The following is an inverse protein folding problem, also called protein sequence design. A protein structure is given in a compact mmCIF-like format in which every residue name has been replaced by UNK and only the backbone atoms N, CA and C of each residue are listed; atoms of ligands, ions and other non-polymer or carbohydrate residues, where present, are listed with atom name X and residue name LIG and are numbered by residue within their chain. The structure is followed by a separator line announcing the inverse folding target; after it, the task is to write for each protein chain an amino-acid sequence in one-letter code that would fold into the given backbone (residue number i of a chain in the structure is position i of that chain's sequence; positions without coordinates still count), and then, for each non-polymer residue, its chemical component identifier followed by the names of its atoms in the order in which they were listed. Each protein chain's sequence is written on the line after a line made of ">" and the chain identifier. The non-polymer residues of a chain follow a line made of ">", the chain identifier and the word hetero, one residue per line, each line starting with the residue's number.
data_IF_926070244578
#
_entry.id   IF_926070244578
#
_cell.length_a   1.000
_cell.length_b   1.000
_cell.length_c   1.000
_cell.angle_alpha   90.00
_cell.angle_beta   90.00
_cell.angle_gamma   90.00
#
_symmetry.space_group_name_H-M   'P 1'
#
loop_
_entity.id
_entity.type
_entity.pdbx_description
1 polymer ?
#
# COMPACT_ATOMS: atom_id res chain seq x y z
N UNK A 1 13.41 10.03 -8.76
CA UNK A 1 12.97 9.87 -7.59
C UNK A 1 13.05 8.34 -7.60
N UNK A 2 13.46 8.16 -6.56
CA UNK A 2 13.72 7.15 -5.71
C UNK A 2 12.49 6.06 -5.59
N UNK A 3 12.35 5.02 -5.74
CA UNK A 3 10.96 3.96 -5.56
C UNK A 3 11.28 3.49 -4.50
N UNK A 4 9.79 3.68 -2.93
CA UNK A 4 9.70 2.75 -1.81
C UNK A 4 10.43 1.60 -2.06
N UNK A 5 11.10 1.12 -1.68
CA UNK A 5 11.86 -0.11 -1.78
C UNK A 5 11.26 -1.33 -0.90
N UNK A 6 9.88 -1.87 -1.52
CA UNK A 6 9.15 -2.70 -1.53
C UNK A 6 9.67 -3.57 -2.80
N UNK A 7 9.36 -4.99 -1.99
CA UNK A 7 9.69 -5.68 -3.24
C UNK A 7 8.58 -6.61 -4.38
N UNK A 8 6.98 -5.94 -4.38
CA UNK A 8 6.63 -5.83 -5.34
C UNK A 8 6.21 -4.56 -6.02
N UNK A 9 7.12 -4.45 -7.19
CA UNK A 9 6.66 -3.54 -8.18
C UNK A 9 5.87 -3.47 -9.01
N UNK A 10 5.17 -2.52 -9.29
CA UNK A 10 4.20 -1.92 -10.22
C UNK A 10 4.14 -2.53 -11.76
N UNK A 11 3.08 -2.86 -12.37
CA UNK A 11 3.62 -3.42 -13.59
C UNK A 11 4.35 -4.95 -13.61
N UNK A 12 4.70 -5.68 -12.51
CA UNK A 12 4.91 -6.74 -12.37
C UNK A 12 3.22 -7.95 -12.85
N UNK A 13 4.26 -9.00 -13.31
CA UNK A 13 3.13 -9.89 -14.34
C UNK A 13 2.51 -11.14 -12.76
N UNK A 14 0.85 -10.80 -12.84
CA UNK A 14 0.43 -12.26 -11.95
C UNK A 14 1.57 -13.55 -11.83
N UNK A 15 2.06 -13.65 -12.76
CA UNK A 15 2.80 -15.29 -13.00
C UNK A 15 4.18 -15.30 -11.59
N UNK A 16 4.56 -13.86 -11.21
CA UNK A 16 5.60 -13.73 -10.18
C UNK A 16 5.31 -14.28 -8.63
N UNK A 17 4.06 -14.46 -8.54
CA UNK A 17 2.97 -14.68 -7.31
C UNK A 17 2.42 -15.29 -7.34
N UNK A 18 1.33 -15.75 -8.39
CA UNK A 18 0.56 -16.92 -8.52
C UNK A 18 0.64 -17.67 -7.20
N UNK A 19 1.67 -18.49 -6.86
CA UNK A 19 1.82 -19.61 -6.17
C UNK A 19 1.74 -18.94 -5.00
N UNK A 20 2.11 -18.09 -4.38
CA UNK A 20 2.53 -17.14 -3.09
C UNK A 20 1.05 -16.32 -2.90
N UNK A 21 -0.22 -16.49 -3.52
CA UNK A 21 -1.06 -15.62 -3.60
C UNK A 21 -2.37 -16.64 -2.95
N UNK A 22 -3.13 -15.50 -2.03
CA UNK A 22 -4.72 -16.64 -1.94
C UNK A 22 -5.70 -15.44 -2.14
N UNK A 23 -6.77 -15.61 -2.71
CA UNK A 23 -7.70 -15.07 -3.48
C UNK A 23 -8.64 -13.99 -2.23
N UNK A 24 -8.92 -12.97 -2.20
CA UNK A 24 -9.73 -12.45 -0.98
C UNK A 24 -11.10 -11.19 -2.27
N UNK A 25 -11.74 -10.74 -1.22
CA UNK A 25 -12.49 -9.67 -1.58
C UNK A 25 -12.19 -8.71 -2.26
N UNK A 26 -12.46 -8.25 -3.71
CA UNK A 26 -12.09 -7.39 -4.97
C UNK A 26 -12.10 -6.16 -4.01
N UNK A 27 -11.41 -5.48 -4.10
CA UNK A 27 -11.24 -4.04 -3.27
C UNK A 27 -11.91 -3.11 -4.32
N UNK A 28 -11.33 -2.76 -5.57
CA UNK A 28 -12.68 -1.72 -6.54
C UNK A 28 -12.83 -2.83 -7.73
N UNK A 29 -13.80 -1.77 -8.64
CA UNK A 29 -14.22 -2.87 -9.87
C UNK A 29 -12.92 -3.14 -10.85
N UNK A 30 -13.24 -4.00 -11.67
CA UNK A 30 -12.29 -4.43 -13.07
C UNK A 30 -11.14 -4.82 -12.37
N UNK A 31 -11.31 -5.09 -10.99
CA UNK A 31 -9.45 -5.58 -10.70
C UNK A 31 -9.54 -6.42 -9.57
N UNK A 32 -8.75 -7.68 -9.54
CA UNK A 32 -8.53 -8.44 -8.72
C UNK A 32 -8.01 -8.12 -6.99
N UNK A 33 -7.96 -8.71 -6.67
CA UNK A 33 -7.37 -8.82 -5.00
C UNK A 33 -7.16 -9.80 -4.43
N UNK A 34 -5.36 -9.86 -4.24
CA UNK A 34 -5.28 -11.10 -3.30
C UNK A 34 -4.37 -10.58 -1.91
N UNK A 35 -4.20 -11.66 -1.27
CA UNK A 35 -3.06 -11.77 -0.20
C UNK A 35 -2.23 -12.19 -0.33
N UNK A 36 -1.09 -11.52 -0.17
CA UNK A 36 0.21 -12.20 -0.41
C UNK A 36 0.83 -13.00 1.21
N UNK A 37 0.82 -14.11 0.61
CA UNK A 37 0.99 -15.22 1.77
C UNK A 37 2.70 -15.78 1.79
N UNK A 38 3.38 -15.46 0.59
CA UNK A 38 4.72 -15.94 0.60
C UNK A 38 5.55 -15.41 1.71
N UNK A 39 6.69 -16.60 1.96
CA UNK A 39 7.58 -16.04 3.26
C UNK A 39 8.57 -15.17 2.88
N UNK A 40 9.04 -14.97 1.78
CA UNK A 40 9.91 -14.20 1.67
C UNK A 40 9.96 -12.79 1.98
N UNK A 41 8.92 -12.22 2.21
CA UNK A 41 9.25 -10.65 2.48
C UNK A 41 8.22 -10.52 4.06
N UNK A 42 8.68 -10.82 4.88
CA UNK A 42 8.35 -10.79 6.33
C UNK A 42 8.69 -9.89 7.20
N UNK A 43 9.53 -8.74 6.49
CA UNK A 43 10.13 -7.95 7.43
C UNK A 43 10.09 -6.33 5.96
N UNK A 44 9.11 -5.62 6.67
CA UNK A 44 9.03 -4.25 5.97
C UNK A 44 8.99 -3.47 6.88
N UNK A 45 10.48 -2.15 6.79
CA UNK A 45 10.47 -1.33 7.50
C UNK A 45 10.17 -1.67 9.34
N UNK A 46 10.79 -2.79 9.32
CA UNK A 46 10.82 -3.03 10.85
C UNK A 46 9.44 -3.53 11.42
N UNK A 47 8.34 -3.87 10.82
CA UNK A 47 7.11 -4.03 11.33
C UNK A 47 7.15 -5.65 11.12
N UNK A 48 6.75 -6.38 12.27
CA UNK A 48 6.36 -7.83 12.17
C UNK A 48 4.95 -8.51 11.75
N UNK A 49 4.28 -7.92 12.15
CA UNK A 49 2.83 -8.10 11.89
C UNK A 49 2.44 -7.10 10.46
N UNK A 50 1.99 -7.49 9.12
CA UNK A 50 1.20 -6.96 8.27
C UNK A 50 0.91 -8.01 7.18
N UNK A 51 -0.19 -7.12 6.87
CA UNK A 51 -0.96 -8.02 5.58
C UNK A 51 -0.70 -7.29 4.17
N UNK A 52 -0.19 -7.62 3.16
CA UNK A 52 -0.01 -7.27 1.98
C UNK A 52 -0.91 -7.70 1.20
N UNK A 53 -1.50 -7.09 0.37
CA UNK A 53 -2.53 -7.21 -0.39
C UNK A 53 -2.10 -6.45 -2.00
N UNK A 54 -1.99 -7.23 -3.01
CA UNK A 54 -1.27 -7.45 -4.36
C UNK A 54 -3.01 -7.01 -5.32
N UNK A 55 -3.34 -6.03 -5.58
CA UNK A 55 -4.56 -5.86 -6.62
C UNK A 55 -3.79 -5.30 -8.25
N UNK A 56 -4.80 -6.46 -8.91
CA UNK A 56 -4.12 -6.64 -10.13
C UNK A 56 -4.93 -6.44 -11.48
N UNK A 57 -5.04 -5.49 -12.65
CA UNK A 57 -5.71 -5.28 -13.57
C UNK A 57 -5.03 -6.53 -14.25
N UNK A 58 -5.78 -7.48 -14.48
CA UNK A 58 -5.96 -8.48 -15.75
C UNK A 58 -4.23 -8.94 -14.66
N UNK A 59 -3.16 -9.41 -15.72
CA UNK A 59 -1.89 -9.50 -15.08
C UNK A 59 -1.01 -8.69 -14.57
N UNK A 60 -1.43 -7.43 -14.82
CA UNK A 60 -0.76 -6.17 -14.39
C UNK A 60 -0.58 -5.70 -13.03
N UNK A 61 0.13 -5.92 -11.98
CA UNK A 61 0.05 -5.36 -10.73
C UNK A 61 -0.33 -3.79 -10.86
N UNK A 62 -1.27 -3.22 -10.07
CA UNK A 62 -1.06 -1.58 -10.33
C UNK A 62 -1.54 -0.93 -8.97
N UNK A 63 -1.66 -1.97 -7.47
CA UNK A 63 -1.32 -1.28 -6.61
C UNK A 63 -1.04 -2.79 -5.47
N UNK A 64 -0.12 -1.72 -4.28
CA UNK A 64 0.08 -2.73 -3.44
C UNK A 64 -0.79 -2.16 -1.76
N UNK A 65 -1.00 -2.82 -1.30
CA UNK A 65 -1.58 -2.35 -0.21
C UNK A 65 -0.97 -3.10 1.14
N UNK A 66 -0.49 -2.18 2.19
CA UNK A 66 0.25 -3.02 3.22
C UNK A 66 -0.52 -2.29 4.25
N UNK A 67 -1.34 -3.11 5.33
CA UNK A 67 -2.32 -3.08 6.33
C UNK A 67 -1.55 -3.33 7.68
N UNK A 68 -1.47 -2.55 8.64
CA UNK A 68 -0.53 -2.73 9.79
C UNK A 68 -1.53 -2.50 11.41
N UNK A 69 -1.29 -3.80 11.86
CA UNK A 69 -1.75 -3.48 13.45
C UNK A 69 -1.79 -2.38 13.96
N UNK A 70 -2.31 -1.73 14.21
CA UNK A 70 -1.78 0.24 15.28
C UNK A 70 -1.35 -0.26 16.28
N UNK A 71 -1.54 -1.19 17.31
CA UNK A 71 -0.56 -1.65 18.11
C UNK A 71 0.54 -1.63 18.30
N UNK A 72 1.54 -1.98 16.92
CA UNK A 72 2.96 -2.40 16.32
C UNK A 72 3.33 -1.46 15.00
N UNK A 73 2.49 -0.50 14.84
CA UNK A 73 2.92 0.72 13.68
C UNK A 73 2.57 2.18 14.27
N UNK A 74 3.64 3.11 13.80
CA UNK A 74 3.58 4.79 14.15
C UNK A 74 3.42 4.95 12.85
N UNK A 75 2.12 6.42 12.46
CA UNK A 75 2.27 6.61 11.75
C UNK A 75 3.08 7.81 11.35
N UNK A 76 3.71 8.86 12.26
CA UNK A 76 4.68 9.78 12.14
C UNK A 76 6.15 9.31 11.77
N UNK A 77 6.26 7.83 12.23
CA UNK A 77 7.27 7.06 11.65
C UNK A 77 7.24 6.32 10.46
N UNK A 78 5.95 6.03 10.00
CA UNK A 78 5.90 5.89 8.98
C UNK A 78 6.05 7.08 7.80
N UNK A 79 5.86 7.64 8.23
CA UNK A 79 5.64 9.08 6.93
C UNK A 79 7.30 9.61 6.91
N UNK A 80 7.46 9.86 7.78
CA UNK A 80 9.40 10.14 8.05
C UNK A 80 9.90 9.31 7.28
N UNK A 81 10.04 7.80 7.81
CA UNK A 81 10.74 7.21 6.18
C UNK A 81 10.00 7.38 5.21
N UNK A 82 8.98 6.80 4.84
CA UNK A 82 8.25 7.44 3.17
C UNK A 82 8.96 8.78 2.50
N UNK A 83 8.68 9.98 3.34
CA UNK A 83 9.53 10.99 3.36
C UNK A 83 10.65 11.20 2.57
N UNK A 84 11.54 10.38 3.70
CA UNK A 84 13.31 10.41 3.27
C UNK A 84 13.62 9.33 2.37
N UNK A 85 13.08 8.33 2.12
CA UNK A 85 13.30 7.64 1.04
C UNK A 85 12.44 7.99 -0.28
N UNK A 86 11.37 8.94 -0.64
CA UNK A 86 11.23 8.94 -1.84
C UNK A 86 11.38 10.56 -1.71
N UNK A 87 12.01 11.31 -0.95
CA UNK A 87 11.99 12.73 -1.38
C UNK A 87 11.39 14.14 -1.90
N UNK A 88 10.32 13.88 -1.69
CA UNK A 88 9.45 14.57 -2.75
C UNK A 88 7.95 15.30 -2.03
N UNK A 89 7.63 16.09 -3.08
CA UNK A 89 6.26 17.12 -1.73
C UNK A 89 5.58 15.92 -1.37
N UNK A 90 4.67 16.51 -0.18
CA UNK A 90 3.61 15.38 0.74
C UNK A 90 2.54 16.24 1.18
N UNK A 91 0.95 15.73 0.81
CA UNK A 91 -0.15 16.66 1.03
C UNK A 91 0.02 15.64 2.13
N UNK A 92 -1.28 16.27 3.27
CA UNK A 92 -1.49 15.97 4.48
C UNK A 92 -2.73 16.28 4.66
N UNK A 93 -3.80 15.43 4.89
CA UNK A 93 -5.12 15.71 5.63
C UNK A 93 -5.53 15.09 6.89
N UNK A 94 -6.10 15.42 7.70
CA UNK A 94 -5.77 15.16 9.18
C UNK A 94 -7.37 15.46 9.82
N UNK A 95 -8.09 14.73 10.19
CA UNK A 95 -9.52 14.90 11.29
C UNK A 95 -9.36 14.08 12.19
N UNK A 96 -10.39 13.99 13.13
CA UNK A 96 -10.09 13.75 14.63
C UNK A 96 -10.25 11.58 14.03
N UNK A 97 -10.45 11.42 13.34
CA UNK A 97 -10.62 9.46 13.17
C UNK A 97 -9.94 8.95 12.10
N UNK A 98 -9.10 10.07 11.39
CA UNK A 98 -8.12 9.74 9.88
C UNK A 98 -7.76 10.79 9.74
N UNK A 99 -6.01 10.35 9.65
CA UNK A 99 -5.06 10.79 9.40
C UNK A 99 -3.96 10.32 7.63
N UNK A 100 -4.04 11.47 7.11
CA UNK A 100 -3.68 10.74 5.92
C UNK A 100 -2.53 11.61 4.94
N UNK A 101 -1.22 10.78 4.43
CA UNK A 101 -0.44 11.54 3.88
C UNK A 101 -0.40 10.97 2.61
N UNK A 102 -0.25 11.95 1.77
CA UNK A 102 0.30 11.62 0.37
C UNK A 102 1.51 11.66 -0.88
N UNK A 103 2.01 11.04 -1.34
CA UNK A 103 2.96 11.27 -1.64
C UNK A 103 3.22 11.12 -3.16
N UNK A 104 3.37 12.03 -4.10
CA UNK A 104 3.06 12.05 -5.44
C UNK A 104 4.31 11.79 -6.26
N UNK A 105 4.32 11.04 -7.06
CA UNK A 105 5.74 10.54 -8.20
C UNK A 105 5.46 10.62 -9.20
N UNK A 106 6.21 10.70 -10.57
CA UNK A 106 5.81 10.62 -12.00
C UNK A 106 5.17 9.83 -12.59
N UNK A 107 5.14 8.68 -11.84
CA UNK A 107 4.09 7.70 -12.46
C UNK A 107 2.98 6.87 -11.19
N UNK A 108 3.52 6.94 -9.92
CA UNK A 108 2.99 6.13 -8.94
C UNK A 108 2.43 7.45 -7.61
N UNK A 109 1.54 7.09 -6.57
CA UNK A 109 1.61 7.86 -5.63
C UNK A 109 1.61 6.63 -4.34
N UNK A 110 2.29 7.18 -3.81
CA UNK A 110 2.20 7.03 -2.21
C UNK A 110 1.21 7.42 -1.20
N UNK A 111 0.43 6.59 -0.45
CA UNK A 111 -0.36 6.93 0.24
C UNK A 111 0.11 6.31 2.05
N UNK A 112 0.09 6.84 2.79
CA UNK A 112 -0.57 6.80 4.15
C UNK A 112 -1.39 7.22 4.85
N UNK A 113 -1.97 5.99 4.98
CA UNK A 113 -3.73 6.13 5.77
C UNK A 113 -3.25 5.37 7.54
N UNK A 114 -4.03 6.48 8.62
CA UNK A 114 -4.08 5.94 9.81
C UNK A 114 -5.62 6.18 10.00
N UNK A 115 -6.28 5.27 10.29
CA UNK A 115 -7.67 5.15 10.85
C UNK A 115 -7.30 4.25 12.16
N UNK A 116 -8.80 4.74 13.41
CA UNK A 116 -8.57 4.00 14.73
C UNK A 116 -8.36 2.83 14.79
N UNK A 117 -8.13 1.55 13.95
CA UNK A 117 -7.67 0.80 13.80
C UNK A 117 -6.68 -0.01 13.40
N UNK A 118 -6.40 0.72 12.24
CA UNK A 118 -5.34 0.18 11.08
C UNK A 118 -4.55 1.07 10.68
N UNK A 119 -3.49 1.00 10.55
CA UNK A 119 -2.17 1.81 8.99
C UNK A 119 -2.25 1.04 8.49
N UNK A 120 -2.29 2.12 7.07
CA UNK A 120 -1.88 1.55 5.98
C UNK A 120 -1.21 2.26 5.15
N UNK A 121 -0.28 1.60 4.45
CA UNK A 121 0.45 2.03 3.22
C UNK A 121 0.24 1.53 1.75
N UNK A 122 -0.22 2.36 0.81
CA UNK A 122 -0.63 2.04 -0.42
C UNK A 122 0.54 2.67 -1.31
N UNK A 123 1.02 1.46 -2.45
CA UNK A 123 1.46 2.13 -3.43
C UNK A 123 0.81 1.60 -4.53
N UNK A 124 0.41 2.86 -5.10
CA UNK A 124 -0.16 2.35 -6.64
C UNK A 124 -0.55 3.27 -7.63
N UNK A 125 -0.46 2.74 -8.64
CA UNK A 125 -0.50 3.76 -9.85
C UNK A 125 -2.01 4.78 -9.95
N UNK A 126 -1.59 6.20 -10.32
CA UNK A 126 -2.73 7.02 -9.91
C UNK A 126 -4.04 7.02 -10.46
N UNK A 127 -3.95 6.25 -11.29
CA UNK A 127 -5.57 6.04 -12.00
C UNK A 127 -6.20 5.27 -10.73
N UNK A 128 -5.93 3.93 -9.97
CA UNK A 128 -6.76 3.55 -8.59
C UNK A 128 -6.27 3.61 -7.55
N UNK A 129 -5.98 5.25 -6.89
CA UNK A 129 -5.20 4.82 -5.82
C UNK A 129 -6.69 5.87 -4.78
N UNK A 130 -7.61 6.73 -5.64
CA UNK A 130 -8.44 7.46 -4.79
C UNK A 130 -9.41 6.21 -4.60
N UNK A 131 -9.65 5.32 -5.50
CA UNK A 131 -11.08 4.15 -5.31
C UNK A 131 -10.21 3.11 -3.81
N UNK A 132 -9.26 3.07 -4.18
CA UNK A 132 -8.42 2.05 -3.25
C UNK A 132 -8.51 2.90 -1.74
N UNK A 133 -8.24 4.33 -1.84
CA UNK A 133 -8.58 5.09 -0.44
C UNK A 133 -9.75 4.98 0.02
N UNK A 134 -10.75 5.38 -0.98
CA UNK A 134 -11.93 5.09 -0.76
C UNK A 134 -13.10 4.06 0.09
N UNK A 135 -12.02 2.99 -0.56
CA UNK A 135 -12.56 1.96 -0.24
C UNK A 135 -11.95 1.44 1.42
N UNK A 136 -11.13 2.02 2.22
CA UNK A 136 -10.47 1.85 3.33
C UNK A 136 -11.46 2.51 3.81
N UNK A 137 -12.16 3.71 3.81
CA UNK A 137 -12.95 4.57 4.65
C UNK A 137 -14.23 4.32 4.51
N UNK A 138 -14.97 3.40 3.65
CA UNK A 138 -16.31 2.93 3.80
C UNK A 138 -16.64 1.67 4.51
#
# INVERSE_FOLDING_TARGET
>A
MKQLNIPFKLGMQYDNWEFDLEVTKDRIEDCDSYIYMGKKFNKFLNYSKYKTELIFNLDVLEAVLISFENSNSDYNELSEIVNLKLNCFSETLENNEVKICRFVTKSNEVWILETTSNLYLLVSNIKYSLDIINSLLC
#
